data_IF_758172286395
#
_entry.id   IF_758172286395
#
_cell.length_a   1.000
_cell.length_b   1.000
_cell.length_c   1.000
_cell.angle_alpha   90.00
_cell.angle_beta   90.00
_cell.angle_gamma   90.00
#
_symmetry.space_group_name_H-M   'P 1'
#
loop_
_entity.id
_entity.type
_entity.pdbx_description
1 polymer ?
#
# COMPACT_ATOMS: atom_id res chain seq x y z
N UNK A 1 36.14 -19.26 -37.48
CA UNK A 1 36.02 -20.47 -35.84
C UNK A 1 35.20 -19.89 -34.78
N UNK A 2 33.91 -20.30 -34.28
CA UNK A 2 33.43 -20.30 -32.90
C UNK A 2 33.33 -18.83 -31.92
N UNK A 3 32.34 -18.36 -32.81
CA UNK A 3 31.59 -17.88 -31.11
C UNK A 3 30.91 -18.65 -30.51
N UNK A 4 31.22 -18.43 -29.39
CA UNK A 4 30.28 -19.67 -28.19
C UNK A 4 29.32 -18.75 -28.21
N UNK A 5 28.46 -19.57 -27.80
CA UNK A 5 26.62 -19.62 -27.58
C UNK A 5 26.94 -20.30 -25.88
N UNK A 6 26.21 -18.53 -25.32
CA UNK A 6 26.02 -19.10 -23.78
C UNK A 6 24.73 -19.86 -23.31
N UNK A 7 25.09 -20.91 -22.62
CA UNK A 7 24.80 -22.11 -22.43
C UNK A 7 23.12 -22.19 -22.50
N UNK A 8 22.18 -23.14 -22.46
CA UNK A 8 20.89 -23.24 -22.17
C UNK A 8 20.29 -22.92 -20.98
N UNK A 9 21.06 -23.26 -19.92
CA UNK A 9 21.09 -23.28 -18.06
C UNK A 9 20.33 -22.06 -18.06
N UNK A 10 21.14 -20.84 -19.22
CA UNK A 10 21.36 -19.46 -18.43
C UNK A 10 19.34 -18.84 -18.82
N UNK A 11 19.61 -19.81 -19.73
CA UNK A 11 18.13 -19.13 -20.43
C UNK A 11 16.46 -19.21 -19.22
N UNK A 12 17.02 -19.98 -18.69
CA UNK A 12 15.56 -21.41 -17.74
C UNK A 12 15.44 -20.86 -16.62
N UNK A 13 16.57 -20.02 -16.08
CA UNK A 13 16.43 -19.48 -14.60
C UNK A 13 15.64 -17.94 -14.49
N UNK A 14 15.19 -17.88 -15.69
CA UNK A 14 14.22 -16.36 -15.89
C UNK A 14 13.39 -16.11 -15.43
N UNK A 15 12.42 -17.18 -15.82
CA UNK A 15 11.18 -17.37 -15.56
C UNK A 15 10.02 -17.63 -14.62
N UNK A 16 10.99 -17.76 -13.15
CA UNK A 16 9.90 -17.56 -12.15
C UNK A 16 9.87 -16.32 -11.17
N UNK A 17 8.61 -15.71 -11.32
CA UNK A 17 8.25 -14.83 -10.92
C UNK A 17 9.01 -13.65 -10.75
N UNK A 18 10.04 -12.63 -11.30
CA UNK A 18 10.35 -11.28 -11.42
C UNK A 18 10.91 -11.06 -12.90
N UNK A 19 10.13 -10.97 -13.52
CA UNK A 19 9.99 -9.90 -15.24
C UNK A 19 10.78 -10.53 -16.34
N UNK A 20 10.73 -10.81 -17.49
CA UNK A 20 10.54 -10.48 -18.66
C UNK A 20 9.18 -9.93 -19.22
N UNK A 21 8.97 -8.73 -19.92
CA UNK A 21 7.62 -8.54 -20.59
C UNK A 21 7.12 -9.88 -21.65
N UNK A 22 6.10 -10.58 -21.12
CA UNK A 22 5.47 -11.10 -22.05
C UNK A 22 5.69 -11.56 -23.65
N UNK A 23 6.13 -12.11 -24.36
CA UNK A 23 6.44 -12.06 -25.87
C UNK A 23 5.01 -12.13 -26.03
N UNK A 24 4.69 -10.87 -27.49
CA UNK A 24 3.54 -10.53 -27.99
C UNK A 24 2.70 -11.28 -28.26
N UNK A 25 1.64 -10.62 -27.28
CA UNK A 25 0.41 -11.14 -26.95
C UNK A 25 0.00 -12.91 -26.57
N UNK A 26 -0.38 -13.20 -25.75
CA UNK A 26 -0.56 -14.48 -25.04
C UNK A 26 -2.14 -13.95 -24.59
N UNK A 27 -2.67 -13.19 -24.50
CA UNK A 27 -3.61 -12.39 -23.81
C UNK A 27 -4.22 -11.13 -24.52
N UNK A 28 -5.74 -11.17 -24.34
CA UNK A 28 -6.94 -10.21 -25.05
C UNK A 28 -6.36 -9.06 -24.93
N UNK A 29 -6.56 -7.86 -25.23
CA UNK A 29 -6.52 -6.77 -25.08
C UNK A 29 -7.76 -6.37 -23.75
N UNK A 30 -7.67 -4.82 -22.96
CA UNK A 30 -8.18 -5.01 -22.05
C UNK A 30 -10.06 -4.60 -23.08
N UNK A 31 -9.95 -4.08 -24.14
CA UNK A 31 -10.66 -3.57 -24.74
C UNK A 31 -12.03 -4.33 -25.65
N UNK A 32 -11.48 -6.10 -24.94
CA UNK A 32 -12.18 -6.94 -25.40
C UNK A 32 -13.34 -7.25 -23.41
N UNK A 33 -12.92 -6.72 -22.74
CA UNK A 33 -13.64 -6.85 -21.47
C UNK A 33 -14.72 -6.15 -21.41
N UNK A 34 -16.10 -6.76 -21.41
CA UNK A 34 -17.59 -5.53 -21.47
C UNK A 34 -17.53 -4.70 -20.00
N UNK A 35 -18.35 -3.77 -20.41
CA UNK A 35 -18.32 -2.86 -19.76
C UNK A 35 -18.74 -3.50 -18.61
N UNK A 36 -18.98 -3.11 -17.15
CA UNK A 36 -20.35 -3.16 -16.05
C UNK A 36 -21.60 -2.70 -16.60
N UNK A 37 -22.80 -3.57 -16.85
CA UNK A 37 -23.99 -2.75 -16.68
C UNK A 37 -24.50 -1.66 -15.51
N UNK A 38 -25.29 -0.65 -15.78
CA UNK A 38 -25.67 0.30 -14.98
C UNK A 38 -26.46 -0.53 -13.86
N UNK A 39 -27.03 -1.43 -14.45
CA UNK A 39 -28.21 -2.15 -13.87
C UNK A 39 -27.39 -3.18 -12.16
N UNK A 40 -26.28 -3.68 -12.88
CA UNK A 40 -25.25 -4.26 -12.35
C UNK A 40 -24.65 -3.64 -10.85
N UNK A 41 -24.00 -2.26 -11.08
CA UNK A 41 -23.96 -0.88 -10.24
C UNK A 41 -24.95 -0.70 -9.61
N UNK A 42 -26.39 -0.15 -10.16
CA UNK A 42 -27.37 -0.25 -9.34
C UNK A 42 -27.85 -1.23 -8.30
N UNK A 43 -27.95 -2.81 -8.76
CA UNK A 43 -27.62 -3.58 -7.55
C UNK A 43 -26.57 -3.44 -6.41
N UNK A 44 -25.66 -3.24 -6.80
CA UNK A 44 -24.23 -3.50 -5.60
C UNK A 44 -24.64 -2.09 -5.30
N UNK A 45 -25.06 -0.81 -5.32
CA UNK A 45 -25.45 0.44 -4.86
C UNK A 45 -26.78 -0.14 -3.28
N UNK A 46 -27.77 -1.00 -4.18
CA UNK A 46 -28.47 -1.51 -2.74
C UNK A 46 -28.55 -2.39 -1.78
N UNK A 47 -27.75 -3.28 -2.72
CA UNK A 47 -27.04 -4.29 -1.37
C UNK A 47 -26.62 -3.52 -0.46
N UNK A 48 -25.97 -2.67 -0.86
CA UNK A 48 -25.22 -1.73 0.07
C UNK A 48 -26.19 -1.17 0.89
N UNK A 49 -27.03 -0.64 0.68
CA UNK A 49 -28.05 0.40 1.18
C UNK A 49 -28.77 -0.70 2.05
N UNK A 50 -28.91 -2.51 1.68
CA UNK A 50 -29.56 -2.98 2.37
C UNK A 50 -29.00 -3.66 3.94
N UNK A 51 -27.31 -3.77 3.57
CA UNK A 51 -26.58 -4.39 4.39
C UNK A 51 -26.00 -3.00 5.08
N UNK A 52 -25.69 -1.85 5.21
CA UNK A 52 -26.18 -1.44 6.26
C UNK A 52 -27.41 -0.71 6.86
N UNK A 53 -28.34 -1.48 6.84
CA UNK A 53 -29.81 -1.69 7.82
C UNK A 53 -29.54 -2.67 8.41
N UNK A 54 -29.17 -3.78 7.97
CA UNK A 54 -29.10 -5.06 8.92
C UNK A 54 -27.76 -5.17 9.68
N UNK A 55 -26.81 -4.18 9.84
CA UNK A 55 -25.49 -4.33 10.91
C UNK A 55 -26.44 -3.84 11.70
N UNK A 56 -27.84 -3.74 12.35
CA UNK A 56 -28.37 -3.20 13.59
C UNK A 56 -28.90 -4.64 14.01
N UNK A 57 -29.84 -5.62 13.19
CA UNK A 57 -30.37 -6.32 13.74
C UNK A 57 -29.10 -8.08 12.55
N UNK A 58 -28.72 -8.40 13.67
CA UNK A 58 -27.92 -10.16 13.66
C UNK A 58 -29.28 -11.27 12.99
N UNK A 59 -28.40 -11.39 11.92
CA UNK A 59 -29.38 -12.92 11.59
C UNK A 59 -28.97 -13.18 9.92
N UNK A 60 -28.62 -14.56 10.62
CA UNK A 60 -28.22 -16.07 9.59
C UNK A 60 -29.15 -16.10 8.31
N UNK A 61 -28.39 -15.75 7.19
CA UNK A 61 -29.26 -16.10 6.18
C UNK A 61 -28.48 -16.54 4.58
N UNK A 62 -28.59 -17.90 4.84
CA UNK A 62 -28.38 -18.57 3.95
C UNK A 62 -29.00 -18.36 2.29
N UNK A 63 -28.65 -17.70 1.51
CA UNK A 63 -29.41 -17.16 0.44
C UNK A 63 -28.44 -17.75 -0.90
N UNK A 64 -29.22 -18.48 -1.86
CA UNK A 64 -29.24 -19.28 -2.91
C UNK A 64 -27.49 -19.06 -3.90
N UNK A 65 -27.43 -19.61 -4.35
CA UNK A 65 -26.36 -20.00 -5.29
C UNK A 65 -26.74 -19.54 -6.97
N UNK A 66 -26.64 -18.04 -6.79
CA UNK A 66 -26.46 -17.27 -8.34
C UNK A 66 -24.68 -16.75 -8.59
N UNK A 67 -24.30 -17.26 -9.74
CA UNK A 67 -22.62 -17.39 -9.07
C UNK A 67 -22.63 -15.77 -8.71
N UNK A 68 -22.20 -15.76 -7.34
CA UNK A 68 -22.02 -14.57 -7.09
C UNK A 68 -20.78 -13.66 -7.41
N UNK A 69 -20.62 -13.15 -7.82
CA UNK A 69 -19.22 -12.22 -9.05
C UNK A 69 -19.07 -11.10 -7.49
N UNK A 70 -17.77 -10.79 -7.58
CA UNK A 70 -17.24 -9.46 -6.90
C UNK A 70 -17.04 -8.28 -7.54
N UNK A 71 -17.02 -6.88 -7.09
CA UNK A 71 -16.76 -6.30 -7.41
C UNK A 71 -14.97 -5.94 -6.90
N UNK A 72 -14.19 -5.79 -7.74
CA UNK A 72 -12.81 -5.18 -7.18
C UNK A 72 -11.82 -4.19 -7.91
N UNK A 73 -11.69 -3.40 -7.23
CA UNK A 73 -11.11 -2.03 -7.16
C UNK A 73 -9.46 -2.14 -7.38
N UNK A 74 -9.13 -2.32 -8.86
CA UNK A 74 -7.65 -2.45 -8.95
C UNK A 74 -7.27 -0.96 -8.85
N UNK A 75 -6.25 -0.47 -8.24
CA UNK A 75 -5.30 1.09 -8.45
C UNK A 75 -3.82 0.69 -8.86
N UNK A 76 -3.20 -0.15 -8.43
CA UNK A 76 -1.71 -0.78 -8.66
C UNK A 76 -1.46 -1.68 -9.85
N UNK A 77 -0.73 -2.32 -10.12
CA UNK A 77 -0.05 -3.31 -11.23
C UNK A 77 -1.41 -4.03 -11.81
N UNK A 78 -2.55 -4.14 -11.09
CA UNK A 78 -3.39 -4.99 -11.40
C UNK A 78 -4.25 -3.75 -12.57
N UNK A 79 -3.92 -2.52 -12.92
CA UNK A 79 -4.45 -1.36 -14.00
C UNK A 79 -3.83 -2.36 -15.20
N UNK A 80 -2.70 -3.02 -14.98
CA UNK A 80 -2.17 -3.42 -16.43
C UNK A 80 -2.75 -4.66 -17.04
N UNK A 81 -3.41 -4.92 -18.10
CA UNK A 81 -3.40 -6.31 -18.76
C UNK A 81 -2.41 -7.02 -18.68
N UNK A 82 -1.27 -6.65 -18.99
CA UNK A 82 -0.08 -7.56 -18.68
C UNK A 82 0.26 -8.27 -17.15
N UNK A 83 -0.50 -7.42 -16.00
CA UNK A 83 -0.58 -8.40 -14.93
C UNK A 83 -1.92 -8.89 -14.86
N UNK A 84 -2.59 -8.38 -14.97
CA UNK A 84 -4.13 -9.08 -14.58
C UNK A 84 -4.89 -10.13 -15.80
N UNK A 85 -4.82 -9.64 -16.78
CA UNK A 85 -5.16 -10.46 -17.67
C UNK A 85 -4.02 -11.82 -18.33
N UNK A 86 -2.77 -10.98 -18.67
CA UNK A 86 -1.22 -12.19 -18.66
C UNK A 86 -1.04 -12.87 -17.12
N UNK A 87 -0.13 -11.96 -16.78
CA UNK A 87 0.58 -13.11 -15.13
C UNK A 87 -0.12 -13.99 -14.22
N UNK A 88 -1.04 -13.44 -13.98
CA UNK A 88 -2.73 -13.71 -13.50
C UNK A 88 -3.06 -14.51 -13.93
N UNK A 89 -3.59 -14.67 -15.66
CA UNK A 89 -4.50 -15.29 -16.43
C UNK A 89 -6.03 -14.85 -15.42
N UNK A 90 -6.07 -13.68 -14.84
CA UNK A 90 -7.61 -13.63 -14.91
C UNK A 90 -8.66 -13.17 -15.39
N UNK A 91 -9.64 -13.49 -16.26
CA UNK A 91 -10.49 -13.11 -17.02
C UNK A 91 -11.99 -12.43 -16.20
N UNK A 92 -12.03 -11.26 -16.03
CA UNK A 92 -13.41 -10.10 -15.34
C UNK A 92 -14.69 -10.33 -16.24
N UNK A 93 -15.36 -10.95 -15.53
CA UNK A 93 -17.37 -10.72 -16.95
C UNK A 93 -17.03 -8.82 -17.03
N UNK A 94 -17.16 -7.87 -16.28
CA UNK A 94 -16.93 -6.87 -16.35
C UNK A 94 -15.84 -5.75 -15.99
N UNK A 95 -15.81 -4.75 -16.73
CA UNK A 95 -15.11 -3.31 -15.74
C UNK A 95 -15.77 -2.44 -15.72
N UNK A 96 -15.55 -1.30 -15.23
CA UNK A 96 -15.68 -0.01 -14.88
C UNK A 96 -14.46 1.20 -14.70
N UNK A 97 -14.40 1.86 -15.07
CA UNK A 97 -13.55 3.18 -14.65
C UNK A 97 -14.28 3.95 -13.36
N UNK A 98 -13.31 4.04 -12.24
CA UNK A 98 -14.10 4.64 -11.01
C UNK A 98 -13.26 5.53 -10.40
N UNK A 99 -13.53 6.71 -9.55
CA UNK A 99 -13.38 7.24 -8.52
C UNK A 99 -13.62 6.84 -7.16
N UNK A 100 -12.42 6.66 -6.26
CA UNK A 100 -12.70 6.51 -4.90
C UNK A 100 -12.28 7.49 -3.96
N UNK A 101 -13.08 8.41 -3.75
CA UNK A 101 -12.73 9.60 -3.16
C UNK A 101 -12.32 9.55 -1.63
N UNK A 102 -12.04 8.73 -1.08
CA UNK A 102 -12.25 8.34 0.31
C UNK A 102 -10.55 7.42 0.42
N UNK A 103 -9.81 7.61 -0.92
CA UNK A 103 -8.48 6.73 -0.68
C UNK A 103 -7.69 7.93 -1.56
N UNK A 104 -6.33 7.91 -1.23
CA UNK A 104 -4.94 8.43 -1.53
C UNK A 104 -4.37 7.20 -2.38
N UNK A 105 -3.36 7.30 -3.26
CA UNK A 105 -2.58 6.14 -4.00
C UNK A 105 -1.06 6.71 -3.42
N UNK A 106 -0.60 5.70 -2.76
CA UNK A 106 0.35 5.85 -1.70
C UNK A 106 1.60 4.66 -2.26
N UNK A 107 3.03 4.94 -2.48
CA UNK A 107 4.08 3.82 -2.32
C UNK A 107 5.13 3.41 -1.51
N UNK A 108 3.99 3.22 -0.17
CA UNK A 108 4.68 2.84 1.39
C UNK A 108 5.29 1.55 1.49
N UNK A 109 4.36 0.61 0.50
CA UNK A 109 4.50 -0.86 0.91
C UNK A 109 6.05 -1.40 0.38
N UNK A 110 6.96 -1.68 1.23
CA UNK A 110 8.39 -2.22 1.00
C UNK A 110 8.70 -3.73 -0.03
N UNK A 111 9.61 -3.23 -1.01
CA UNK A 111 9.51 -3.94 -1.54
C UNK A 111 11.04 -4.81 -1.30
N UNK A 112 11.84 -4.96 -2.11
CA UNK A 112 13.10 -5.40 -2.34
C UNK A 112 14.21 -4.28 -2.89
N UNK A 113 15.13 -3.85 -1.87
CA UNK A 113 15.81 -2.42 -2.39
C UNK A 113 16.78 -2.88 -3.05
N UNK A 114 16.87 -1.72 -3.51
CA UNK A 114 18.16 -1.77 -4.82
C UNK A 114 17.49 -2.62 -6.76
N UNK A 115 15.90 -2.76 -6.55
CA UNK A 115 15.36 -3.56 -7.28
C UNK A 115 13.60 -3.12 -7.56
N UNK A 116 12.86 -3.45 -6.29
CA UNK A 116 11.47 -3.08 -6.31
C UNK A 116 11.53 -2.30 -4.78
N UNK A 117 12.06 -1.25 -5.00
CA UNK A 117 11.99 -0.90 -3.42
C UNK A 117 10.73 -0.57 -2.68
N UNK A 118 9.41 0.01 -3.34
CA UNK A 118 8.34 0.44 -3.00
C UNK A 118 6.91 -0.03 -4.17
N UNK A 119 6.19 -0.70 -3.52
CA UNK A 119 5.08 -0.84 -4.23
C UNK A 119 3.82 -0.01 -3.98
N UNK A 120 2.43 0.27 -4.78
CA UNK A 120 1.59 0.91 -4.10
C UNK A 120 0.82 0.37 -2.96
N UNK A 121 0.08 1.39 -2.51
CA UNK A 121 -0.89 0.90 -1.23
C UNK A 121 -1.76 2.11 -1.78
N UNK A 122 -2.49 2.07 -0.95
CA UNK A 122 -4.07 3.22 -0.16
C UNK A 122 -3.49 3.80 0.65
N UNK A 123 -3.99 4.94 1.18
CA UNK A 123 -4.62 5.79 2.43
C UNK A 123 -5.74 5.97 2.58
N UNK A 124 -6.03 6.64 3.46
CA UNK A 124 -7.29 7.14 3.86
C UNK A 124 -7.12 8.48 3.22
N UNK A 125 -7.88 9.26 2.83
CA UNK A 125 -7.58 10.57 2.66
C UNK A 125 -8.27 11.63 3.52
N UNK A 126 -7.66 12.74 3.71
CA UNK A 126 -8.35 14.08 4.89
C UNK A 126 -9.04 14.62 3.11
N UNK A 127 -11.00 14.41 3.61
CA UNK A 127 -11.23 15.53 2.97
C UNK A 127 -11.22 17.02 2.96
N UNK A 128 -10.65 17.56 2.41
CA UNK A 128 -10.71 18.79 1.94
C UNK A 128 -12.12 19.48 2.57
N UNK A 129 -11.60 20.52 3.86
CA UNK A 129 -12.88 21.09 4.63
C UNK A 129 -13.59 21.83 3.96
N UNK A 130 -14.63 21.79 3.46
CA UNK A 130 -15.47 22.12 2.60
C UNK A 130 -15.61 23.70 3.46
N UNK A 131 -15.05 24.97 2.28
CA UNK A 131 -14.89 26.15 2.95
C UNK A 131 -16.29 26.64 3.67
N UNK A 132 -16.86 26.59 4.83
CA UNK A 132 -17.91 27.10 5.89
C UNK A 132 -18.37 28.55 5.02
N UNK A 133 -20.11 28.08 4.10
CA UNK A 133 -20.32 29.59 3.66
C UNK A 133 -19.98 30.54 4.59
N UNK A 134 -19.75 31.74 4.34
CA UNK A 134 -19.87 33.19 4.61
C UNK A 134 -20.64 33.26 5.12
N UNK A 135 -20.74 33.18 6.74
CA UNK A 135 -21.90 33.63 8.01
C UNK A 135 -22.51 32.55 8.88
N UNK A 136 -22.05 31.42 8.99
CA UNK A 136 -21.85 30.60 10.30
C UNK A 136 -21.40 31.19 11.26
N UNK A 137 -22.37 31.62 12.26
CA UNK A 137 -22.19 32.32 13.45
C UNK A 137 -21.11 30.89 14.16
N UNK A 138 -20.01 31.49 14.95
CA UNK A 138 -19.30 30.93 15.94
C UNK A 138 -20.51 30.92 17.17
N UNK A 139 -20.69 29.78 17.79
CA UNK A 139 -21.03 29.49 18.75
C UNK A 139 -19.87 29.37 20.01
N UNK A 140 -19.69 30.83 20.74
CA UNK A 140 -18.64 30.49 21.22
C UNK A 140 -18.38 28.77 22.22
N UNK A 141 -17.46 28.95 22.39
CA UNK A 141 -17.32 27.48 23.43
C UNK A 141 -17.99 27.25 24.52
N UNK A 142 -18.89 26.79 24.85
CA UNK A 142 -19.53 26.90 26.05
C UNK A 142 -18.29 26.86 27.21
N UNK A 143 -18.68 27.52 28.17
CA UNK A 143 -17.53 28.29 29.02
C UNK A 143 -17.40 26.54 30.06
N UNK A 144 -16.32 25.81 29.95
CA UNK A 144 -15.88 24.20 30.42
C UNK A 144 -16.47 24.52 32.21
N UNK A 145 -17.16 23.67 33.19
CA UNK A 145 -17.46 23.65 33.97
C UNK A 145 -16.07 23.81 35.10
N UNK A 146 -16.24 24.62 36.11
CA UNK A 146 -14.79 24.92 36.83
C UNK A 146 -14.54 23.97 37.51
N UNK A 147 -12.92 23.42 37.19
CA UNK A 147 -12.35 22.17 37.85
C UNK A 147 -12.32 22.15 39.29
N UNK A 148 -12.50 21.15 39.85
CA UNK A 148 -12.22 20.28 41.43
C UNK A 148 -11.25 21.11 42.11
N UNK A 149 -11.39 21.58 43.49
CA UNK A 149 -10.25 22.16 44.17
C UNK A 149 -8.79 21.87 44.44
N UNK A 150 -8.72 21.29 43.36
CA UNK A 150 -7.19 20.85 43.77
C UNK A 150 -6.42 20.87 42.05
N UNK A 151 -6.76 21.37 41.29
CA UNK A 151 -5.82 21.60 40.17
C UNK A 151 -5.01 23.14 39.88
N UNK A 152 -4.36 24.05 40.89
CA UNK A 152 -4.04 25.13 40.65
C UNK A 152 -2.55 25.55 40.69
N UNK A 153 -2.10 23.84 40.72
CA UNK A 153 -0.45 23.64 40.36
C UNK A 153 0.37 23.29 39.85
N UNK A 154 -0.54 23.06 38.45
CA UNK A 154 0.51 22.40 37.56
C UNK A 154 0.41 23.03 36.49
N UNK A 155 -0.53 24.26 36.41
CA UNK A 155 -0.83 24.92 34.84
C UNK A 155 0.25 25.86 34.51
N UNK A 156 1.32 26.16 34.63
CA UNK A 156 2.40 27.36 34.42
C UNK A 156 3.46 27.16 33.81
N UNK A 157 3.84 25.55 33.90
CA UNK A 157 5.04 25.54 33.15
C UNK A 157 5.18 24.52 32.06
N UNK A 158 4.23 24.62 31.74
CA UNK A 158 4.22 23.14 30.04
C UNK A 158 3.95 23.62 28.88
N UNK A 159 4.26 25.33 28.76
CA UNK A 159 3.73 26.44 27.74
C UNK A 159 4.81 26.45 26.74
N UNK A 160 6.23 26.10 26.81
CA UNK A 160 6.88 26.00 25.83
C UNK A 160 7.68 24.66 25.81
N UNK A 161 7.91 24.12 24.16
CA UNK A 161 8.60 23.10 23.67
C UNK A 161 7.17 21.69 23.93
N UNK A 162 6.76 21.68 22.74
CA UNK A 162 6.28 20.04 22.01
C UNK A 162 4.90 20.03 21.31
N UNK A 163 4.41 21.13 20.79
CA UNK A 163 3.33 21.56 19.52
C UNK A 163 4.43 20.94 18.55
N UNK A 164 4.54 19.76 18.62
CA UNK A 164 5.12 19.22 16.91
C UNK A 164 3.79 18.19 16.71
N UNK A 165 3.07 18.97 16.93
CA UNK A 165 1.54 17.98 15.81
C UNK A 165 1.67 16.86 15.29
N UNK A 166 1.59 15.57 15.59
CA UNK A 166 1.86 14.76 14.76
C UNK A 166 0.37 14.96 13.59
N UNK A 167 0.60 15.46 12.50
CA UNK A 167 0.51 15.60 11.52
C UNK A 167 0.47 14.42 10.72
N UNK A 168 -0.31 13.39 10.46
CA UNK A 168 -0.24 12.03 9.67
C UNK A 168 -0.49 12.79 8.52
N UNK A 169 0.24 13.70 7.85
CA UNK A 169 0.67 14.00 6.81
C UNK A 169 -0.12 13.15 5.67
N UNK A 170 -1.36 13.50 5.24
CA UNK A 170 -1.90 12.78 3.68
C UNK A 170 -0.32 13.16 2.41
N UNK A 171 0.15 12.23 2.26
CA UNK A 171 1.23 12.42 1.06
C UNK A 171 1.02 13.42 0.14
N UNK A 172 1.33 14.68 0.01
CA UNK A 172 0.67 15.40 -0.99
C UNK A 172 2.18 15.98 -2.10
N UNK A 173 1.82 14.22 -2.66
CA UNK A 173 2.49 14.56 -3.75
C UNK A 173 1.27 15.18 -5.14
N UNK A 174 1.17 16.65 -4.81
CA UNK A 174 0.42 17.38 -5.64
C UNK A 174 -0.72 16.97 -6.19
N UNK A 175 -1.57 15.37 -5.72
CA UNK A 175 -2.75 14.95 -6.17
C UNK A 175 -4.03 14.52 -5.32
N UNK A 176 -4.88 15.62 -5.30
CA UNK A 176 -6.11 15.81 -4.84
C UNK A 176 -7.35 15.02 -5.28
N UNK A 177 -7.63 14.84 -5.95
CA UNK A 177 -9.17 14.38 -6.76
C UNK A 177 -9.26 12.66 -6.05
N UNK A 178 -8.51 12.29 -4.83
CA UNK A 178 -8.54 10.87 -4.88
C UNK A 178 -8.17 9.96 -5.48
N UNK A 179 -8.62 8.51 -5.41
CA UNK A 179 -7.85 7.21 -6.19
C UNK A 179 -8.48 7.32 -7.36
N UNK A 180 -8.18 7.14 -8.24
CA UNK A 180 -8.75 6.80 -10.09
C UNK A 180 -8.01 5.47 -9.98
N UNK A 181 -9.44 4.32 -10.28
CA UNK A 181 -9.00 2.96 -10.83
C UNK A 181 -10.19 2.38 -11.66
N UNK A 182 -9.63 0.87 -12.22
CA UNK A 182 -10.68 0.28 -12.45
C UNK A 182 -11.32 -0.39 -11.75
N UNK A 183 -13.01 -0.66 -11.49
CA UNK A 183 -13.51 -1.93 -11.18
C UNK A 183 -13.72 -2.90 -11.46
N UNK A 184 -12.84 -4.08 -11.42
CA UNK A 184 -13.18 -5.63 -12.82
C UNK A 184 -14.07 -6.60 -11.53
N UNK A 185 -15.40 -6.91 -12.22
CA UNK A 185 -16.27 -8.04 -12.18
C UNK A 185 -15.40 -9.32 -12.08
N UNK A 186 -15.18 -10.28 -10.92
CA UNK A 186 -14.53 -10.92 -11.30
C UNK A 186 -15.26 -12.38 -10.46
N UNK A 187 -14.63 -13.71 -10.89
CA UNK A 187 -15.80 -14.92 -10.07
C UNK A 187 -14.57 -14.76 -8.68
N UNK A 188 -15.40 -15.40 -7.81
CA UNK A 188 -15.23 -15.84 -6.53
C UNK A 188 -13.55 -16.56 -6.27
N UNK A 189 -13.77 -17.63 -7.26
CA UNK A 189 -12.20 -18.12 -8.01
C UNK A 189 -11.35 -17.31 -8.40
N UNK A 190 -11.48 -16.35 -9.01
CA UNK A 190 -10.35 -15.38 -9.74
C UNK A 190 -10.20 -14.34 -8.52
N UNK A 191 -11.12 -14.20 -7.48
CA UNK A 191 -11.36 -13.00 -6.61
C UNK A 191 -9.72 -13.88 -4.98
N UNK A 192 -9.69 -15.01 -5.01
CA UNK A 192 -8.77 -15.64 -4.09
C UNK A 192 -7.55 -16.10 -5.29
N UNK A 193 -7.32 -15.54 -6.09
CA UNK A 193 -6.36 -15.68 -7.02
C UNK A 193 -5.55 -14.21 -7.07
N UNK A 194 -6.73 -13.42 -6.92
CA UNK A 194 -5.60 -11.73 -6.21
C UNK A 194 -5.49 -11.76 -5.25
N UNK A 195 -6.57 -12.65 -3.95
CA UNK A 195 -6.07 -12.66 -2.70
C UNK A 195 -4.65 -13.50 -2.64
N UNK A 196 -4.60 -14.54 -3.45
CA UNK A 196 -2.96 -15.27 -3.07
C UNK A 196 -1.99 -14.09 -3.81
N UNK A 197 -2.60 -13.80 -4.51
CA UNK A 197 -1.04 -13.32 -5.43
C UNK A 197 -0.59 -11.89 -4.75
N UNK A 198 -1.36 -11.31 -4.43
CA UNK A 198 -1.17 -10.07 -3.73
C UNK A 198 -0.63 -9.98 -2.27
N UNK A 199 0.18 -11.41 -1.69
CA UNK A 199 0.46 -11.43 -0.28
C UNK A 199 -0.10 -12.21 0.38
N UNK A 200 -1.25 -13.51 -0.36
CA UNK A 200 -2.11 -14.58 0.35
C UNK A 200 -2.92 -13.95 1.62
N UNK A 201 -3.25 -12.61 1.71
CA UNK A 201 -3.89 -12.36 2.68
C UNK A 201 -3.49 -11.59 4.18
N UNK A 202 -1.98 -12.05 4.09
CA UNK A 202 -1.05 -11.56 5.42
C UNK A 202 -0.82 -9.73 5.16
N UNK A 203 -0.39 -9.56 4.11
CA UNK A 203 0.05 -8.36 4.13
C UNK A 203 -0.73 -6.54 3.80
N UNK A 204 -2.28 -7.52 2.61
CA UNK A 204 -3.37 -6.42 2.60
C UNK A 204 -4.56 -7.48 3.36
N UNK A 205 -5.43 -6.39 3.61
CA UNK A 205 -6.62 -6.28 4.08
C UNK A 205 -7.86 -6.22 3.59
N UNK A 206 -8.61 -6.86 3.36
CA UNK A 206 -9.53 -6.42 1.77
C UNK A 206 -10.64 -5.86 2.80
N UNK A 207 -10.78 -4.62 2.26
CA UNK A 207 -11.82 -3.30 2.49
C UNK A 207 -12.92 -3.46 1.27
N UNK A 208 -14.08 -2.73 1.70
CA UNK A 208 -15.29 -1.86 0.83
C UNK A 208 -14.68 -1.20 0.73
N UNK A 209 -14.75 -0.14 0.01
CA UNK A 209 -14.57 1.04 -0.47
C UNK A 209 -15.81 2.04 -1.47
N UNK A 210 -16.45 2.88 -1.55
CA UNK A 210 -16.88 3.80 -1.98
C UNK A 210 -16.27 4.13 -3.58
N UNK A 211 -17.16 3.85 -4.65
CA UNK A 211 -16.53 4.11 -5.91
C UNK A 211 -17.95 4.76 -6.51
N UNK A 212 -17.26 5.53 -7.51
CA UNK A 212 -18.26 6.49 -8.69
C UNK A 212 -17.65 6.50 -9.47
N UNK A 213 -18.54 5.59 -10.48
CA UNK A 213 -18.43 5.72 -11.93
C UNK A 213 -17.83 6.94 -12.98
N UNK A 214 -17.10 6.96 -13.03
CA UNK A 214 -16.70 7.85 -14.18
C UNK A 214 -17.15 7.58 -15.71
N UNK A 215 -17.42 8.84 -16.41
CA UNK A 215 -18.31 9.16 -17.51
C UNK A 215 -17.09 8.52 -18.54
N UNK A 216 -18.01 7.90 -19.91
CA UNK A 216 -17.14 7.14 -20.79
C UNK A 216 -16.50 8.89 -21.58
N UNK A 217 -14.78 8.78 -22.20
CA UNK A 217 -14.28 10.25 -22.80
C UNK A 217 -15.34 10.67 -24.06
N UNK A 218 -16.34 9.73 -24.80
CA UNK A 218 -16.95 10.08 -25.82
C UNK A 218 -18.63 10.06 -25.29
N UNK A 219 -19.30 11.16 -24.37
CA UNK A 219 -20.39 11.84 -24.18
C UNK A 219 -20.74 12.02 -25.91
N UNK A 220 -21.50 11.47 -26.83
CA UNK A 220 -22.19 12.56 -28.01
C UNK A 220 -22.98 13.43 -27.08
N UNK A 221 -23.43 14.78 -27.21
CA UNK A 221 -23.65 16.04 -26.99
C UNK A 221 -25.52 16.04 -27.04
N UNK A 222 -25.96 15.05 -26.55
CA UNK A 222 -27.46 15.10 -26.11
C UNK A 222 -27.31 15.76 -24.41
N UNK A 223 -28.21 16.58 -24.54
CA UNK A 223 -28.62 17.04 -23.33
C UNK A 223 -29.54 16.34 -22.51
N UNK A 224 -29.40 15.14 -21.72
CA UNK A 224 -30.03 14.56 -20.98
C UNK A 224 -29.59 15.40 -19.24
N UNK A 225 -30.38 15.55 -18.38
CA UNK A 225 -30.14 16.11 -16.83
C UNK A 225 -29.02 15.01 -16.26
N UNK A 226 -28.18 15.78 -15.69
CA UNK A 226 -26.55 15.48 -15.31
C UNK A 226 -27.10 14.58 -14.01
N UNK A 227 -26.96 13.03 -14.65
CA UNK A 227 -27.29 11.91 -13.98
C UNK A 227 -26.04 11.54 -13.16
N UNK A 228 -26.01 12.12 -11.77
CA UNK A 228 -24.66 11.68 -10.99
C UNK A 228 -25.09 10.31 -10.68
N UNK A 229 -23.79 9.31 -11.16
CA UNK A 229 -23.58 7.76 -10.80
C UNK A 229 -23.48 7.57 -9.27
N UNK A 230 -25.00 7.15 -8.89
CA UNK A 230 -25.03 6.58 -7.72
C UNK A 230 -23.35 5.61 -7.28
N UNK A 231 -22.80 6.11 -5.94
CA UNK A 231 -22.10 5.17 -5.35
C UNK A 231 -22.25 3.93 -4.92
N UNK A 232 -21.18 3.18 -5.13
CA UNK A 232 -21.49 1.43 -4.80
C UNK A 232 -19.99 0.83 -4.18
N UNK A 233 -20.19 0.38 -3.48
CA UNK A 233 -19.18 -0.65 -2.69
C UNK A 233 -18.18 -1.76 -3.37
N UNK A 234 -16.97 -1.46 -3.56
CA UNK A 234 -16.06 -2.31 -4.12
C UNK A 234 -15.37 -2.94 -3.46
N UNK A 235 -14.83 -3.90 -2.99
CA UNK A 235 -13.50 -4.55 -2.85
C UNK A 235 -12.08 -3.98 -3.23
N UNK A 236 -11.59 -3.93 -2.17
CA UNK A 236 -9.84 -3.41 -2.23
C UNK A 236 -8.98 -4.02 -1.56
N UNK A 237 -7.79 -4.39 -1.76
CA UNK A 237 -6.97 -4.74 -1.13
C UNK A 237 -5.70 -3.55 -0.01
N UNK A 238 -6.00 -3.09 0.94
CA UNK A 238 -4.96 -2.09 1.62
C UNK A 238 -4.30 -2.47 2.48
N UNK A 239 -3.20 -2.39 3.05
CA UNK A 239 -2.45 -2.67 3.51
C UNK A 239 -2.60 -1.41 5.05
N UNK A 240 -2.88 -1.53 5.94
CA UNK A 240 -3.05 -0.82 7.01
C UNK A 240 -1.67 -0.71 7.99
N UNK A 241 -1.30 0.78 8.26
CA UNK A 241 -0.71 1.08 9.24
C UNK A 241 -0.76 0.69 10.70
N UNK A 242 -0.28 -0.69 11.58
CA UNK A 242 -0.70 -0.82 12.54
C UNK A 242 0.17 0.51 13.69
N UNK A 243 -0.28 1.12 14.65
CA UNK A 243 0.13 2.39 15.57
C UNK A 243 1.14 1.46 16.33
N UNK A 244 2.51 1.69 16.78
CA UNK A 244 3.36 1.15 17.66
C UNK A 244 2.24 1.72 18.68
N UNK A 245 2.78 0.80 20.07
CA UNK A 245 2.38 0.85 21.48
C UNK A 245 2.70 2.65 21.81
N UNK A 246 2.00 2.87 22.53
CA UNK A 246 2.15 4.43 23.28
C UNK A 246 3.27 4.31 24.60
N UNK A 247 4.08 5.12 24.26
CA UNK A 247 4.92 5.13 25.21
C UNK A 247 4.55 5.33 26.45
N UNK A 248 4.99 4.60 27.89
CA UNK A 248 4.71 4.58 29.29
C UNK A 248 4.15 6.15 29.32
N UNK A 249 3.60 6.65 29.79
CA UNK A 249 3.85 8.60 30.33
C UNK A 249 4.38 8.10 31.64
N UNK A 250 5.98 8.34 31.82
CA UNK A 250 6.31 8.68 33.14
C UNK A 250 5.70 9.58 33.62
N UNK A 251 4.68 9.29 35.02
CA UNK A 251 4.25 9.82 36.21
C UNK A 251 2.59 9.86 36.07
N UNK A 252 2.02 8.95 36.57
CA UNK A 252 0.98 9.15 37.71
C UNK A 252 1.11 8.43 39.12
N UNK A 253 1.30 8.65 39.91
CA UNK A 253 2.00 7.99 41.30
C UNK A 253 0.74 6.93 41.51
N UNK A 254 1.81 5.67 41.66
CA UNK A 254 1.26 4.62 41.78
C UNK A 254 0.67 4.76 43.42
N UNK A 255 -0.70 5.20 42.99
CA UNK A 255 -1.32 4.77 44.73
C UNK A 255 -1.65 3.75 44.98
N UNK A 256 -0.76 3.50 45.67
CA UNK A 256 -1.26 2.29 46.90
C UNK A 256 -2.27 1.97 47.27
N UNK A 257 -3.72 1.33 46.38
CA UNK A 257 -4.76 0.88 46.68
C UNK A 257 -4.74 -0.22 45.71
N UNK A 258 -4.42 -1.47 46.40
CA UNK A 258 -4.35 -2.95 46.13
C UNK A 258 -5.98 -3.41 46.30
N UNK A 259 -6.77 -3.49 45.03
CA UNK A 259 -8.20 -4.04 44.86
C UNK A 259 -7.88 -5.03 43.52
N UNK A 260 -8.07 -6.30 43.57
CA UNK A 260 -7.75 -7.41 42.92
C UNK A 260 -8.25 -7.34 41.41
N UNK A 261 -7.04 -8.25 40.70
CA UNK A 261 -7.83 -8.68 39.43
C UNK A 261 -8.22 -8.05 38.23
N UNK A 262 -6.91 -7.06 38.12
CA UNK A 262 -6.81 -6.36 36.42
C UNK A 262 -5.94 -6.75 35.59
N UNK A 263 -5.98 -8.10 35.39
CA UNK A 263 -5.72 -8.81 34.30
C UNK A 263 -5.26 -7.97 32.86
N UNK A 264 -5.22 -6.78 32.60
CA UNK A 264 -5.27 -5.87 31.32
C UNK A 264 -4.36 -6.74 30.77
N UNK A 265 -5.00 -6.88 29.30
CA UNK A 265 -4.12 -7.93 28.29
C UNK A 265 -2.98 -7.13 28.43
N UNK A 266 -1.39 -7.52 28.49
CA UNK A 266 -0.29 -7.68 28.18
C UNK A 266 -0.06 -6.67 26.48
N UNK A 267 -0.17 -5.76 26.48
CA UNK A 267 -0.32 -4.95 24.92
C UNK A 267 0.77 -5.98 24.16
N UNK A 268 0.67 -6.86 22.97
CA UNK A 268 1.69 -7.88 22.24
C UNK A 268 2.49 -6.24 21.50
N UNK A 269 2.07 -5.36 21.32
CA UNK A 269 3.23 -4.53 20.74
C UNK A 269 4.19 -3.73 21.29
N UNK A 270 4.13 -4.20 22.59
CA UNK A 270 5.47 -3.46 23.70
C UNK A 270 6.37 -4.51 23.74
N UNK A 271 6.18 -6.06 23.07
CA UNK A 271 7.75 -6.98 23.74
C UNK A 271 8.05 -6.92 22.15
N UNK A 272 9.55 -7.07 22.29
CA UNK A 272 10.44 -6.52 21.84
C UNK A 272 10.36 -7.18 20.60
N UNK A 273 10.21 -8.82 20.35
CA UNK A 273 9.69 -9.92 19.20
C UNK A 273 8.54 -9.31 18.02
N UNK A 274 7.87 -8.44 18.67
CA UNK A 274 6.74 -8.18 18.12
C UNK A 274 7.12 -6.80 16.21
N UNK A 275 8.35 -6.44 16.75
CA UNK A 275 9.13 -5.82 15.42
C UNK A 275 9.40 -6.49 14.37
N UNK A 276 9.06 -7.68 14.71
CA UNK A 276 9.78 -8.94 14.05
C UNK A 276 8.56 -9.68 12.88
N UNK A 277 7.59 -9.50 13.72
CA UNK A 277 6.25 -9.97 13.21
C UNK A 277 5.12 -8.57 12.39
N UNK A 278 5.48 -7.51 12.85
CA UNK A 278 4.63 -6.19 12.53
C UNK A 278 5.03 -6.04 10.97
N UNK A 279 4.30 -6.43 9.99
CA UNK A 279 4.52 -5.72 8.54
C UNK A 279 5.22 -5.02 8.56
N UNK A 280 6.14 -4.86 7.40
CA UNK A 280 7.44 -3.90 7.34
C UNK A 280 6.77 -2.70 7.22
N UNK A 281 6.91 -1.17 7.48
CA UNK A 281 6.35 -0.33 6.90
C UNK A 281 7.40 0.84 6.96
N UNK A 282 7.37 1.75 5.83
CA UNK A 282 8.41 2.72 5.67
C UNK A 282 8.16 3.58 6.30
N UNK A 283 8.82 4.42 7.41
CA UNK A 283 8.33 5.72 8.68
C UNK A 283 7.70 7.26 7.52
N UNK A 284 8.36 6.98 6.49
CA UNK A 284 7.76 8.16 5.26
C UNK A 284 7.46 7.72 4.00
N UNK A 285 5.98 7.90 4.05
CA UNK A 285 5.12 7.24 2.78
C UNK A 285 5.55 7.93 1.61
N UNK A 286 5.95 9.50 1.86
CA UNK A 286 7.08 10.12 0.24
C UNK A 286 8.09 9.43 -0.20
N UNK A 287 8.94 9.16 1.31
CA UNK A 287 10.33 9.14 0.63
C UNK A 287 11.24 7.36 -0.36
N UNK A 288 10.25 6.95 -0.44
CA UNK A 288 10.43 5.61 -1.48
C UNK A 288 9.67 5.86 -3.20
N UNK A 289 10.56 5.39 -3.76
CA UNK A 289 10.33 5.77 -5.06
C UNK A 289 10.00 4.18 -5.81
N UNK A 290 9.05 3.89 -6.02
CA UNK A 290 8.68 2.61 -6.84
C UNK A 290 10.41 2.62 -8.44
N UNK A 291 9.98 1.18 -8.98
CA UNK A 291 10.79 0.87 -9.97
C UNK A 291 10.55 1.80 -11.09
N UNK A 292 11.27 1.79 -12.27
CA UNK A 292 10.62 2.61 -13.37
C UNK A 292 9.52 1.20 -14.22
N UNK A 293 10.13 0.06 -13.90
CA UNK A 293 9.37 -1.09 -14.59
C UNK A 293 7.85 -0.98 -13.75
N UNK A 294 7.64 -1.13 -12.36
CA UNK A 294 6.54 -1.10 -11.48
C UNK A 294 5.84 0.30 -11.98
N UNK A 295 6.18 1.75 -11.87
CA UNK A 295 5.57 2.25 -12.56
C UNK A 295 4.80 2.57 -13.78
N UNK A 296 5.84 1.47 -14.78
CA UNK A 296 5.31 1.63 -16.14
C UNK A 296 3.60 0.65 -16.48
N UNK A 297 3.70 -0.36 -15.51
CA UNK A 297 2.86 -1.40 -15.17
C UNK A 297 1.25 -0.17 -14.67
N UNK A 298 1.05 0.75 -13.64
CA UNK A 298 0.66 1.44 -13.51
C UNK A 298 0.10 2.60 -14.61
N UNK A 299 1.67 3.33 -14.93
CA UNK A 299 0.86 4.60 -16.49
C UNK A 299 0.02 3.35 -17.76
N UNK A 300 1.08 2.20 -17.61
CA UNK A 300 0.42 1.74 -19.30
C UNK A 300 -1.18 0.91 -18.59
N UNK A 301 -1.48 1.18 -17.85
CA UNK A 301 -2.89 0.57 -17.36
C UNK A 301 -3.51 1.57 -17.80
N UNK A 302 -3.17 2.66 -16.84
CA UNK A 302 -3.78 3.57 -16.94
C UNK A 302 -4.50 4.64 -18.14
N UNK A 303 -3.16 4.17 -19.10
CA UNK A 303 -3.61 4.32 -20.38
C UNK A 303 -4.50 3.58 -21.09
N UNK A 304 -4.34 2.34 -21.29
CA UNK A 304 -5.03 0.96 -21.82
C UNK A 304 -6.73 0.98 -20.88
N UNK A 305 -6.75 1.62 -19.75
CA UNK A 305 -8.07 1.90 -19.64
C UNK A 305 -8.49 3.07 -19.93
N UNK A 306 -7.90 4.53 -20.49
CA UNK A 306 -7.88 5.57 -20.62
C UNK A 306 -8.53 6.36 -19.68
N UNK A 307 -7.89 6.11 -18.42
CA UNK A 307 -8.27 6.84 -17.11
C UNK A 307 -8.19 8.64 -17.57
N UNK A 308 -8.53 9.47 -16.72
CA UNK A 308 -8.46 10.84 -16.55
C UNK A 308 -7.18 11.42 -17.20
N UNK A 309 -7.29 12.30 -17.93
CA UNK A 309 -5.63 12.79 -18.77
C UNK A 309 -4.78 13.39 -17.61
N UNK A 310 -5.47 14.27 -16.73
CA UNK A 310 -4.92 14.81 -15.42
C UNK A 310 -4.54 13.88 -14.86
N UNK A 311 -5.38 12.88 -14.56
CA UNK A 311 -4.53 11.64 -13.49
C UNK A 311 -3.37 10.80 -14.13
N UNK A 312 -3.26 10.46 -15.44
CA UNK A 312 -2.54 10.02 -16.46
C UNK A 312 -1.07 10.70 -16.58
N UNK A 313 -1.55 12.31 -16.37
CA UNK A 313 -0.13 13.30 -16.40
C UNK A 313 0.04 13.18 -14.80
N UNK A 314 -0.31 13.13 -13.67
CA UNK A 314 0.21 12.96 -12.60
C UNK A 314 0.88 11.54 -12.31
N UNK A 315 0.73 10.34 -12.91
CA UNK A 315 1.31 9.13 -12.98
C UNK A 315 2.39 8.88 -13.73
N UNK A 316 2.46 9.87 -14.85
CA UNK A 316 3.77 9.80 -15.79
C UNK A 316 4.87 10.64 -14.85
N UNK A 317 4.32 12.06 -14.30
CA UNK A 317 5.53 13.09 -13.27
C UNK A 317 6.06 12.54 -12.31
N UNK A 318 5.49 10.65 -11.79
CA UNK A 318 6.02 10.28 -10.65
C UNK A 318 7.55 9.58 -10.87
N UNK A 319 8.28 10.26 -10.06
CA UNK A 319 10.21 9.61 -10.05
C UNK A 319 10.29 8.48 -9.98
N UNK A 320 10.90 7.48 -11.00
CA UNK A 320 11.33 6.26 -10.92
C UNK A 320 12.80 6.33 -9.75
N UNK A 321 12.65 4.83 -9.31
CA UNK A 321 14.04 4.20 -8.49
C UNK A 321 15.32 4.10 -9.97
N UNK A 322 16.41 4.47 -9.65
CA UNK A 322 16.83 3.99 -10.85
C UNK A 322 18.70 3.82 -9.65
N UNK A 323 19.26 2.95 -10.12
CA UNK A 323 20.49 2.59 -9.21
C UNK A 323 21.53 3.40 -10.55
N UNK A 324 22.24 4.22 -8.91
CA UNK A 324 22.58 5.89 -9.78
C UNK A 324 24.41 5.10 -9.41
N UNK A 325 24.70 4.17 -8.45
CA UNK A 325 26.09 3.99 -8.35
C UNK A 325 26.55 2.62 -8.26
N UNK A 326 28.14 2.34 -8.54
CA UNK A 326 28.30 0.89 -8.72
C UNK A 326 28.37 -0.19 -7.77
N UNK A 327 28.41 0.33 -6.46
CA UNK A 327 27.81 0.29 -4.77
C UNK A 327 26.52 -0.37 -4.61
N UNK A 328 25.67 0.44 -5.03
CA UNK A 328 24.27 -0.02 -5.39
C UNK A 328 24.34 -1.27 -6.72
N UNK A 329 24.67 -0.97 -7.55
CA UNK A 329 24.48 -1.78 -8.36
C UNK A 329 25.15 -3.50 -7.99
N UNK A 330 26.03 -3.61 -7.28
CA UNK A 330 26.52 -4.89 -6.25
C UNK A 330 25.57 -4.63 -5.44
N UNK A 331 25.24 -4.32 -4.77
CA UNK A 331 23.98 -4.58 -3.61
C UNK A 331 22.82 -5.04 -4.36
N UNK A 332 22.31 -4.51 -5.51
CA UNK A 332 21.33 -5.08 -5.68
C UNK A 332 21.78 -6.59 -6.62
N UNK A 333 22.41 -7.20 -6.97
CA UNK A 333 23.28 -8.28 -7.51
C UNK A 333 23.18 -9.54 -5.96
N UNK A 334 23.48 -8.75 -5.11
CA UNK A 334 23.82 -9.83 -3.94
C UNK A 334 22.61 -9.48 -3.45
N UNK A 335 22.12 -8.62 -3.10
CA UNK A 335 21.00 -8.89 -2.16
C UNK A 335 19.82 -9.51 -3.39
N UNK A 336 19.48 -9.69 -4.81
CA UNK A 336 18.42 -10.23 -5.57
C UNK A 336 19.23 -11.89 -5.02
N UNK A 337 20.48 -12.01 -4.87
CA UNK A 337 20.76 -13.67 -5.25
C UNK A 337 20.59 -14.16 -3.82
N UNK A 338 20.51 -13.30 -2.64
CA UNK A 338 20.74 -13.88 -1.47
C UNK A 338 18.78 -14.57 -1.44
N UNK A 339 18.28 -13.31 -1.78
CA UNK A 339 16.44 -13.34 -1.38
C UNK A 339 15.79 -14.23 -2.55
N UNK A 340 16.12 -14.22 -3.58
CA UNK A 340 15.47 -14.67 -4.69
C UNK A 340 15.19 -16.65 -4.66
N UNK A 341 15.83 -16.94 -4.35
CA UNK A 341 16.13 -18.44 -3.77
C UNK A 341 14.85 -18.89 -2.57
N UNK A 342 14.87 -17.82 -1.52
CA UNK A 342 14.07 -17.59 -0.49
C UNK A 342 12.67 -17.87 -0.96
N UNK A 343 12.47 -16.82 -1.96
CA UNK A 343 10.90 -16.06 -2.59
C UNK A 343 10.80 -17.39 -3.17
N UNK A 344 11.39 -18.44 -4.17
CA UNK A 344 11.31 -19.38 -4.80
C UNK A 344 10.58 -20.59 -4.08
N UNK A 345 11.26 -20.65 -2.99
CA UNK A 345 10.86 -21.72 -1.84
C UNK A 345 9.74 -21.13 -0.94
N UNK A 346 9.85 -20.22 -1.37
CA UNK A 346 8.34 -19.81 -0.58
C UNK A 346 6.80 -20.10 -1.56
N UNK A 347 7.60 -19.41 -3.15
CA UNK A 347 6.05 -19.60 -3.86
C UNK A 347 5.83 -21.11 -3.90
N UNK A 348 6.76 -21.77 -3.92
CA UNK A 348 6.55 -23.64 -4.23
C UNK A 348 5.90 -24.35 -2.56
N UNK A 349 6.14 -23.77 -1.45
CA UNK A 349 5.71 -24.26 -0.50
C UNK A 349 4.21 -23.69 -0.36
N UNK A 350 3.62 -22.71 -1.29
CA UNK A 350 2.68 -21.84 -1.02
C UNK A 350 1.61 -22.51 -2.08
N UNK A 351 2.10 -22.51 -3.11
CA UNK A 351 1.21 -23.66 -4.23
C UNK A 351 0.82 -25.30 -3.49
N UNK A 352 1.56 -25.22 -2.50
CA UNK A 352 1.72 -26.92 -1.57
C UNK A 352 0.42 -26.98 -0.99
N UNK A 353 0.38 -25.33 -0.24
CA UNK A 353 -0.21 -25.22 1.48
C UNK A 353 -1.52 -24.94 1.16
N UNK A 354 -1.46 -23.90 -0.21
CA UNK A 354 -2.61 -23.16 -0.20
C UNK A 354 -3.90 -23.55 -0.14
N UNK A 355 -4.98 -22.90 1.02
CA UNK A 355 -6.39 -23.32 1.20
C UNK A 355 -7.27 -22.93 -0.20
N UNK A 356 -8.36 -23.79 -0.50
CA UNK A 356 -9.34 -23.55 -1.31
C UNK A 356 -9.56 -22.15 -1.91
N UNK A 357 -9.18 -21.06 -0.68
CA UNK A 357 -9.97 -19.28 -0.32
C UNK A 357 -8.48 -18.60 -0.90
N UNK A 358 -7.36 -19.70 -1.03
CA UNK A 358 -5.81 -18.68 -1.77
C UNK A 358 -4.97 -18.03 -0.18
N UNK A 359 -5.40 -18.40 0.40
CA UNK A 359 -5.24 -18.10 1.82
C UNK A 359 -4.15 -19.39 2.20
N UNK A 360 -2.71 -18.66 2.50
CA UNK A 360 -2.25 -19.60 3.23
C UNK A 360 -1.74 -19.63 4.64
N UNK A 361 -1.32 -20.57 5.21
CA UNK A 361 -1.33 -20.69 6.58
C UNK A 361 -0.15 -19.60 7.44
N UNK A 362 -0.96 -19.22 8.34
CA UNK A 362 -0.63 -18.40 8.98
C UNK A 362 0.97 -18.34 9.50
N UNK A 363 1.68 -19.35 10.07
CA UNK A 363 2.68 -19.16 10.52
C UNK A 363 3.87 -19.35 8.99
N UNK A 364 3.46 -19.84 7.81
CA UNK A 364 3.95 -19.49 6.46
C UNK A 364 4.16 -17.59 6.58
N UNK A 365 3.18 -16.77 6.73
CA UNK A 365 2.93 -15.76 6.45
C UNK A 365 3.98 -14.69 7.58
N UNK A 366 3.90 -15.18 8.53
CA UNK A 366 4.62 -14.71 10.00
C UNK A 366 6.11 -14.74 9.52
N UNK A 367 6.21 -16.26 8.97
CA UNK A 367 7.74 -16.57 9.40
C UNK A 367 8.62 -15.89 7.70
N UNK A 368 7.48 -15.73 6.58
CA UNK A 368 7.84 -14.78 5.03
C UNK A 368 7.84 -13.01 6.07
N UNK A 369 7.12 -12.90 7.06
CA UNK A 369 7.43 -11.23 7.70
C UNK A 369 8.60 -11.07 8.08
N UNK A 370 8.96 -11.98 9.06
CA UNK A 370 10.10 -12.47 10.12
C UNK A 370 11.53 -12.17 9.13
N UNK A 371 11.33 -12.82 7.89
CA UNK A 371 12.32 -12.59 6.83
C UNK A 371 12.75 -11.43 6.27
N UNK A 372 11.42 -10.42 6.17
CA UNK A 372 11.34 -9.55 5.43
C UNK A 372 11.88 -8.41 6.28
N UNK A 373 11.52 -8.10 7.75
CA UNK A 373 11.86 -7.18 8.88
C UNK A 373 13.54 -7.50 8.31
N UNK A 374 14.16 -9.02 8.98
CA UNK A 374 14.85 -8.86 8.72
C UNK A 374 16.32 -8.58 8.15
N UNK A 375 15.91 -8.56 6.68
CA UNK A 375 16.22 -7.82 5.28
C UNK A 375 16.09 -6.43 5.63
N UNK A 376 15.06 -5.80 6.27
CA UNK A 376 15.08 -4.36 6.14
C UNK A 376 15.99 -3.41 6.97
N UNK A 377 16.33 -4.24 8.20
CA UNK A 377 16.93 -4.64 9.57
C UNK A 377 18.61 -3.89 8.98
N UNK A 378 18.81 -5.45 8.17
CA UNK A 378 20.05 -5.41 7.45
C UNK A 378 20.49 -4.12 6.81
N UNK A 379 19.43 -3.73 5.82
CA UNK A 379 19.40 -2.94 4.90
C UNK A 379 19.69 -1.69 5.34
N UNK A 380 18.80 -1.01 6.39
CA UNK A 380 18.58 0.21 7.17
C UNK A 380 20.22 0.46 8.16
N UNK A 381 20.74 -0.81 8.46
CA UNK A 381 21.67 -0.84 9.49
C UNK A 381 23.15 -1.18 8.98
N UNK A 382 22.76 -1.70 7.99
CA UNK A 382 24.57 -1.86 6.98
C UNK A 382 24.72 -1.98 5.49
N UNK A 383 23.47 -2.19 4.67
CA UNK A 383 22.91 -1.88 3.04
C UNK A 383 23.47 -0.28 2.70
N UNK A 384 22.64 0.54 3.24
CA UNK A 384 22.65 1.79 2.81
C UNK A 384 23.36 2.72 3.30
N UNK A 385 24.05 2.58 4.55
CA UNK A 385 25.30 3.02 4.82
C UNK A 385 26.16 2.61 3.97
N UNK A 386 26.75 1.57 3.58
CA UNK A 386 28.04 0.92 2.60
C UNK A 386 27.34 1.15 1.50
N UNK A 387 26.17 0.84 0.76
CA UNK A 387 25.65 0.99 -0.59
C UNK A 387 25.69 2.16 -1.23
N UNK A 388 24.63 2.90 -0.47
CA UNK A 388 24.12 3.99 -0.94
C UNK A 388 22.75 2.91 -0.48
N UNK A 389 21.50 4.98 -1.31
CA UNK A 389 20.30 4.42 -1.30
C UNK A 389 19.73 3.31 -1.93
N UNK A 390 19.13 2.48 -1.25
CA UNK A 390 18.23 1.41 -2.45
C UNK A 390 16.85 1.66 -2.35
N UNK A 391 16.19 3.03 -1.83
CA UNK A 391 14.54 3.11 -1.95
C UNK A 391 14.31 4.00 -2.89
N UNK A 392 15.67 5.65 -3.21
CA UNK A 392 15.50 6.89 -3.98
C UNK A 392 17.06 6.56 -4.72
N UNK A 393 16.92 7.60 -5.33
CA UNK A 393 17.61 7.75 -6.98
C UNK A 393 18.44 8.95 -5.80
N UNK A 394 19.73 8.60 -5.92
CA UNK A 394 20.48 9.56 -5.10
C UNK A 394 21.07 10.74 -6.28
N UNK A 395 20.74 11.74 -5.76
CA UNK A 395 20.81 13.23 -6.98
C UNK A 395 22.36 13.54 -6.43
N UNK A 396 23.03 14.34 -7.29
CA UNK A 396 24.83 14.38 -7.63
C UNK A 396 25.38 15.41 -6.12
N UNK A 397 24.16 16.30 -5.35
CA UNK A 397 24.56 17.08 -4.36
C UNK A 397 24.60 16.05 -2.97
N UNK A 398 23.50 15.46 -3.22
CA UNK A 398 23.32 14.32 -1.98
C UNK A 398 24.69 13.34 -1.90
N UNK A 399 25.46 12.81 -2.86
CA UNK A 399 26.43 12.30 -3.42
C UNK A 399 27.55 12.99 -2.41
N UNK A 400 27.79 14.40 -2.70
CA UNK A 400 28.48 15.13 -1.99
C UNK A 400 28.72 15.08 -0.74
N UNK A 401 27.47 15.53 -0.15
CA UNK A 401 27.33 15.47 1.21
C UNK A 401 27.71 14.48 2.23
N UNK A 402 27.05 13.24 1.31
CA UNK A 402 27.27 11.54 2.15
C UNK A 402 28.68 11.45 2.22
N UNK A 403 29.89 11.95 1.22
CA UNK A 403 31.11 11.50 0.66
C UNK A 403 32.24 12.61 1.95
N UNK A 404 31.79 13.68 1.86
CA UNK A 404 31.60 14.92 3.23
C UNK A 404 31.84 13.82 4.76
N UNK A 405 30.46 13.59 4.89
CA UNK A 405 29.75 13.04 6.01
C UNK A 405 30.93 11.79 6.53
N UNK A 406 30.85 11.14 6.02
CA UNK A 406 31.43 9.85 5.75
C UNK A 406 33.30 10.00 5.90
N UNK A 407 33.93 10.81 5.55
CA UNK A 407 35.06 11.20 5.56
C UNK A 407 35.53 11.74 7.22
N UNK A 408 34.37 12.92 8.02
CA UNK A 408 33.99 13.16 8.84
C UNK A 408 34.57 12.34 10.24
N UNK A 409 33.01 10.93 9.95
CA UNK A 409 33.20 10.25 10.55
C UNK A 409 34.62 9.13 10.71
N UNK A 410 35.25 8.91 9.50
CA UNK A 410 36.20 8.15 9.28
C UNK A 410 37.66 8.75 10.07
N UNK A 411 37.63 10.19 10.05
CA UNK A 411 38.35 11.09 10.65
C UNK A 411 37.98 10.75 12.02
N UNK A 412 36.97 11.24 12.73
CA UNK A 412 36.48 11.17 13.68
C UNK A 412 36.87 9.57 14.76
N UNK A 413 36.76 8.57 14.33
CA UNK A 413 37.43 7.04 14.30
C UNK A 413 38.46 7.03 14.67
N UNK A 414 39.20 7.84 13.45
CA UNK A 414 40.58 7.62 13.48
C UNK A 414 41.17 8.50 15.16
N UNK A 415 40.57 9.51 15.43
CA UNK A 415 40.66 10.36 16.60
C UNK A 415 40.71 9.43 17.79
N UNK A 416 39.75 8.91 17.81
CA UNK A 416 39.17 7.85 19.00
C UNK A 416 39.72 6.61 19.24
N UNK A 417 40.39 5.88 18.27
CA UNK A 417 41.04 4.53 18.46
C UNK A 417 42.55 4.91 19.15
N UNK A 418 43.02 6.23 19.14
CA UNK A 418 44.47 6.59 19.66
C UNK A 418 44.69 6.84 21.30
N UNK A 419 43.62 6.12 22.05
CA UNK A 419 43.95 6.80 23.27
C UNK A 419 43.69 5.28 23.93
#
# INVERSE_FOLDING_TARGET
MATGDPTPLLRQIHETSFLSPPKRSSYPPISSIPRTSPERLAAAAEDTAQHAKEDIAAGDGDQAEAEKTILYLAYGSNLSAETFLGARGIRPVSQTNVSAPSLTLVFDLPGLPYREPCFANTAPRKVPEIPRPPGDPRFPPLPAPPPPPSEKQQQREYDVEGQMERESATPDRGWTKGLYGVVYEVTPRDYATIVATEGGGSSYADILVPCVSLPPRVSVPEKPPIDIPRPFLAHTLYSPAIPDAEPEKPGRGQSTYSHDGDDTPEDPRKKWYYRLIKPPRRPDPNYAQPSARYLKLITDGAAEHELPDDYQRWLNGLAAYTVTTWRQRVARWLLTGLFLPVMLVFFQLNKWLADKEGKFPLWLGVGLSVVFNLLWMAYDGVLKPVFGDGERTEEEGERRWRRVEGSEFEKRNLLLGDW
#
